data_IF_769597577537
#
_entry.id   IF_769597577537
#
_cell.length_a   1.000
_cell.length_b   1.000
_cell.length_c   1.000
_cell.angle_alpha   90.00
_cell.angle_beta   90.00
_cell.angle_gamma   90.00
#
_symmetry.space_group_name_H-M   'P 1'
#
loop_
_entity.id
_entity.type
_entity.pdbx_description
1 polymer ?
#
# COMPACT_ATOMS: atom_id res chain seq x y z
N UNK A 1 -15.91 -30.72 23.22
CA UNK A 1 -16.67 -30.08 22.44
C UNK A 1 -15.14 -28.95 21.53
N UNK A 2 -14.91 -29.24 20.40
CA UNK A 2 -13.50 -28.17 19.52
C UNK A 2 -14.55 -26.61 19.74
N UNK A 3 -13.43 -25.73 19.92
CA UNK A 3 -14.24 -24.36 20.18
C UNK A 3 -13.83 -24.22 18.20
N UNK A 4 -15.05 -23.95 17.69
CA UNK A 4 -14.84 -23.86 16.02
C UNK A 4 -13.89 -22.41 16.54
N UNK A 5 -12.99 -22.26 15.38
CA UNK A 5 -11.89 -21.78 15.60
C UNK A 5 -12.45 -20.55 14.76
N UNK A 6 -13.02 -19.46 15.25
CA UNK A 6 -13.87 -18.32 15.04
C UNK A 6 -12.86 -17.93 13.61
N UNK A 7 -13.16 -17.53 12.27
CA UNK A 7 -12.37 -16.84 11.34
C UNK A 7 -12.91 -15.72 11.61
N UNK A 8 -11.73 -14.56 12.04
CA UNK A 8 -11.89 -12.65 12.13
C UNK A 8 -12.39 -12.88 10.52
N UNK A 9 -13.38 -12.24 10.03
CA UNK A 9 -14.17 -12.27 9.05
C UNK A 9 -12.91 -10.68 8.51
N UNK A 10 -12.19 -10.77 7.18
CA UNK A 10 -11.45 -9.31 6.57
C UNK A 10 -12.58 -8.49 6.47
N UNK A 11 -12.58 -6.94 6.68
CA UNK A 11 -13.65 -6.06 6.49
C UNK A 11 -13.08 -4.79 5.53
N UNK A 12 -12.08 -5.81 4.59
CA UNK A 12 -11.35 -4.93 4.04
C UNK A 12 -11.92 -4.10 2.50
N UNK A 13 -13.01 -4.10 2.14
CA UNK A 13 -14.48 -3.59 1.30
C UNK A 13 -15.03 -2.23 2.02
N UNK A 14 -15.07 -2.36 3.43
CA UNK A 14 -15.55 -1.24 4.34
C UNK A 14 -14.33 -0.98 4.32
N UNK A 15 -12.90 -0.92 4.79
CA UNK A 15 -11.88 0.10 4.69
C UNK A 15 -11.70 0.70 3.30
N UNK A 16 -11.87 0.01 1.89
CA UNK A 16 -11.49 0.64 0.87
C UNK A 16 -12.48 1.84 0.49
N UNK A 17 -13.64 1.09 0.94
CA UNK A 17 -15.03 2.27 0.80
C UNK A 17 -15.37 3.68 1.26
N UNK A 18 -14.28 3.54 2.80
CA UNK A 18 -13.93 4.22 3.65
C UNK A 18 -12.96 5.23 3.47
N UNK A 19 -11.90 5.10 2.69
CA UNK A 19 -10.54 5.75 2.29
C UNK A 19 -11.35 6.20 0.91
N UNK A 20 -11.86 5.55 -0.02
CA UNK A 20 -11.99 6.11 -1.54
C UNK A 20 -13.06 6.94 -1.23
N UNK A 21 -13.78 6.61 -0.37
CA UNK A 21 -14.96 7.88 0.12
C UNK A 21 -14.48 9.41 0.58
N UNK A 22 -13.53 9.33 1.41
CA UNK A 22 -12.55 10.58 1.48
C UNK A 22 -12.17 10.80 0.99
N UNK A 23 -11.07 10.02 -0.30
CA UNK A 23 -10.34 11.02 -1.30
C UNK A 23 -11.39 11.78 -2.59
N UNK A 24 -12.55 10.76 -2.79
CA UNK A 24 -13.80 11.78 -3.71
C UNK A 24 -14.26 12.76 -2.16
N UNK A 25 -14.30 12.62 -1.40
CA UNK A 25 -15.21 14.00 -0.51
C UNK A 25 -13.63 15.31 -0.78
N UNK A 26 -12.66 15.28 -0.87
CA UNK A 26 -11.53 15.83 -1.04
C UNK A 26 -11.43 16.21 -3.04
N UNK A 27 -12.21 15.58 -3.44
CA UNK A 27 -12.34 16.11 -4.85
C UNK A 27 -10.79 15.62 -5.49
N UNK A 28 -10.51 14.54 -5.15
CA UNK A 28 -8.81 13.66 -5.75
C UNK A 28 -9.21 12.67 -6.77
N UNK A 29 -8.28 13.49 -8.26
CA UNK A 29 -8.60 12.34 -9.08
C UNK A 29 -7.70 11.24 -9.02
N UNK A 30 -8.15 10.27 -8.10
CA UNK A 30 -7.53 9.34 -7.67
C UNK A 30 -8.40 7.80 -8.74
N UNK A 31 -7.38 6.87 -9.16
CA UNK A 31 -7.73 5.99 -10.07
C UNK A 31 -7.59 4.40 -9.01
N UNK A 32 -8.68 3.74 -9.63
CA UNK A 32 -8.97 2.25 -8.94
C UNK A 32 -8.27 1.40 -9.65
N UNK A 33 -8.06 -0.09 -8.77
CA UNK A 33 -6.71 -0.92 -9.30
C UNK A 33 -6.33 -1.38 -10.47
N UNK A 34 -7.81 -1.38 -11.45
CA UNK A 34 -7.49 -1.62 -12.99
C UNK A 34 -7.86 -0.27 -13.74
N UNK A 35 -8.05 0.84 -13.53
CA UNK A 35 -7.53 2.35 -13.40
C UNK A 35 -6.37 2.98 -14.39
N UNK A 36 -5.92 3.47 -15.41
CA UNK A 36 -4.60 4.09 -16.02
C UNK A 36 -4.71 5.35 -14.95
N UNK A 37 -3.39 5.32 -14.74
CA UNK A 37 -2.46 6.54 -14.34
C UNK A 37 -2.08 7.65 -15.05
N UNK A 38 -0.82 7.07 -15.50
CA UNK A 38 -0.08 7.50 -16.87
C UNK A 38 0.90 6.13 -17.32
N UNK A 39 1.09 6.09 -18.60
CA UNK A 39 2.53 5.33 -19.24
C UNK A 39 3.36 4.96 -18.68
N UNK A 40 3.97 5.59 -18.24
CA UNK A 40 5.44 5.46 -17.05
C UNK A 40 4.75 4.71 -16.07
N UNK A 41 4.03 5.34 -15.12
CA UNK A 41 3.78 4.31 -13.87
C UNK A 41 3.09 3.25 -13.86
N UNK A 42 2.39 3.15 -14.81
CA UNK A 42 1.66 1.91 -15.36
C UNK A 42 2.52 1.04 -15.71
N UNK A 43 3.34 1.51 -16.75
CA UNK A 43 5.03 0.58 -17.13
C UNK A 43 5.45 -0.15 -16.01
N UNK A 44 5.72 1.11 -14.87
CA UNK A 44 6.44 0.31 -14.27
C UNK A 44 6.14 -0.80 -13.09
N UNK A 45 4.57 -0.32 -12.81
CA UNK A 45 3.85 -0.80 -11.73
C UNK A 45 3.95 -2.60 -12.25
N UNK A 46 3.97 -2.48 -14.02
CA UNK A 46 3.51 -3.84 -14.33
C UNK A 46 5.00 -4.92 -14.56
N UNK A 47 6.28 -4.34 -14.81
CA UNK A 47 7.14 -4.30 -14.63
C UNK A 47 8.03 -5.04 -13.97
N UNK A 48 7.60 -4.52 -12.83
CA UNK A 48 8.13 -4.54 -11.10
C UNK A 48 7.81 -6.13 -10.72
N UNK A 49 8.10 -7.43 -10.03
CA UNK A 49 7.70 -8.08 -9.50
C UNK A 49 6.62 -8.11 -8.73
N UNK A 50 5.50 -8.98 -8.74
CA UNK A 50 4.29 -8.78 -8.27
C UNK A 50 4.45 -9.29 -6.60
N UNK A 51 3.91 -9.04 -5.87
CA UNK A 51 3.67 -9.03 -4.19
C UNK A 51 3.94 -10.71 -4.13
N UNK A 52 3.53 -11.96 -5.11
CA UNK A 52 3.37 -13.04 -4.92
C UNK A 52 5.23 -13.71 -5.33
N UNK A 53 6.03 -12.82 -6.24
CA UNK A 53 7.11 -13.52 -6.45
C UNK A 53 7.28 -13.56 -8.15
N UNK A 54 5.71 -13.87 -8.71
CA UNK A 54 5.75 -14.04 -9.82
C UNK A 54 5.67 -12.93 -11.31
N UNK A 55 5.67 -13.13 -12.43
CA UNK A 55 5.46 -12.30 -13.47
C UNK A 55 3.94 -11.88 -13.89
N UNK A 56 3.18 -10.31 -13.56
CA UNK A 56 1.72 -10.10 -13.59
C UNK A 56 1.71 -8.55 -13.23
N UNK A 57 0.71 -8.07 -13.44
CA UNK A 57 0.41 -6.94 -12.84
C UNK A 57 0.58 -6.41 -11.46
N UNK A 58 1.68 -5.89 -10.86
CA UNK A 58 1.32 -4.94 -9.89
C UNK A 58 0.71 -3.84 -9.59
N UNK A 59 -0.76 -4.24 -8.61
CA UNK A 59 -1.69 -2.69 -8.65
C UNK A 59 -2.29 -2.64 -7.63
N UNK A 60 -1.49 -1.15 -7.00
CA UNK A 60 -2.13 -0.87 -6.18
C UNK A 60 -3.95 -0.79 -6.02
N UNK A 61 -4.86 -0.74 -4.79
CA UNK A 61 -5.64 -0.74 -4.59
C UNK A 61 -6.53 0.50 -5.02
N UNK A 62 -5.46 1.28 -5.17
CA UNK A 62 -6.24 3.08 -5.57
C UNK A 62 -4.67 4.05 -5.61
N UNK A 63 -4.64 4.40 -6.66
CA UNK A 63 -3.38 5.43 -6.90
C UNK A 63 -3.53 6.83 -7.31
N UNK A 64 -2.57 7.69 -7.03
CA UNK A 64 -2.91 9.15 -7.48
C UNK A 64 -1.47 9.94 -8.01
N UNK A 65 -1.92 10.57 -8.75
CA UNK A 65 -0.62 11.66 -8.89
C UNK A 65 -1.01 13.01 -8.60
N UNK A 66 -0.15 13.84 -7.42
CA UNK A 66 -0.35 15.16 -6.62
C UNK A 66 1.00 15.88 -7.25
N UNK A 67 0.47 17.17 -7.20
CA UNK A 67 1.27 17.97 -7.39
C UNK A 67 1.39 19.40 -6.21
N UNK A 68 2.68 19.71 -5.59
CA UNK A 68 2.79 20.63 -4.55
C UNK A 68 2.49 22.15 -5.28
N UNK A 69 2.81 22.97 -4.55
CA UNK A 69 3.09 24.57 -5.14
C UNK A 69 4.25 24.92 -6.17
N UNK A 70 5.37 23.75 -5.32
CA UNK A 70 6.61 24.06 -6.18
C UNK A 70 7.09 23.49 -7.39
N UNK A 71 5.87 22.48 -7.85
CA UNK A 71 5.44 21.91 -8.97
C UNK A 71 6.24 20.86 -9.18
N UNK A 72 6.48 20.12 -8.31
CA UNK A 72 6.80 18.84 -7.72
C UNK A 72 6.02 18.06 -7.45
N UNK A 73 5.81 16.84 -8.50
CA UNK A 73 4.66 15.74 -8.29
C UNK A 73 5.50 14.38 -7.46
N UNK A 74 4.24 14.09 -6.78
CA UNK A 74 3.97 12.88 -5.99
C UNK A 74 3.28 11.79 -6.41
N UNK A 75 3.63 10.91 -7.00
CA UNK A 75 2.83 9.67 -6.71
C UNK A 75 2.45 9.19 -5.47
N UNK A 76 0.99 8.68 -5.27
CA UNK A 76 0.58 8.16 -3.86
C UNK A 76 0.08 6.86 -4.49
N UNK A 77 0.32 5.94 -3.56
CA UNK A 77 -0.35 4.42 -3.89
C UNK A 77 -0.06 3.84 -2.80
N UNK A 78 -2.11 3.17 -2.79
CA UNK A 78 -2.58 3.23 -1.69
C UNK A 78 -3.54 1.35 -0.96
N UNK A 79 -2.92 0.86 0.18
CA UNK A 79 -3.07 -0.59 0.41
C UNK A 79 -4.10 -0.61 1.53
N UNK A 80 -5.30 -1.22 0.90
CA UNK A 80 -6.23 -2.02 2.23
C UNK A 80 -5.71 -3.10 2.39
N UNK A 81 -6.35 -3.53 3.65
CA UNK A 81 -6.53 -4.90 4.78
C UNK A 81 -7.66 -4.26 5.67
N UNK A 82 -7.92 -5.24 5.90
CA UNK A 82 -9.47 -5.56 6.24
C UNK A 82 -9.01 -6.34 7.94
N UNK A 83 -7.68 -6.55 8.05
CA UNK A 83 -7.54 -7.34 9.82
C UNK A 83 -6.96 -6.40 10.60
N UNK A 84 -7.03 -5.95 11.81
CA UNK A 84 -6.76 -5.37 13.07
C UNK A 84 -5.54 -5.05 12.76
N UNK A 85 -4.55 -6.32 12.38
CA UNK A 85 -3.42 -6.07 13.08
C UNK A 85 -2.29 -5.91 11.77
N UNK A 86 -3.00 -5.99 10.40
CA UNK A 86 -2.74 -6.15 9.03
C UNK A 86 -2.18 -4.08 8.50
N UNK A 87 -1.76 -3.56 9.34
CA UNK A 87 -1.48 -2.15 9.01
C UNK A 87 0.17 -2.61 8.55
N UNK A 88 1.23 -2.82 9.04
CA UNK A 88 3.05 -2.56 9.10
C UNK A 88 3.45 -3.83 9.85
N UNK A 89 4.54 -4.45 8.94
CA UNK A 89 5.95 -5.13 9.58
C UNK A 89 6.95 -4.45 9.69
N UNK A 90 7.37 -4.17 10.94
CA UNK A 90 8.58 -3.55 10.84
C UNK A 90 9.56 -4.49 11.23
N UNK A 91 10.76 -4.10 10.63
CA UNK A 91 12.27 -4.71 11.38
C UNK A 91 12.69 -4.17 13.05
N UNK A 92 13.86 -4.76 13.46
CA UNK A 92 14.28 -4.84 14.32
C UNK A 92 14.65 -2.76 14.67
N UNK A 93 15.11 -2.27 13.33
CA UNK A 93 15.54 -0.85 13.49
C UNK A 93 14.36 0.12 13.10
N UNK A 94 13.16 -0.09 13.20
CA UNK A 94 11.81 0.06 12.79
C UNK A 94 11.50 0.45 11.74
N UNK A 95 12.23 -0.23 10.46
CA UNK A 95 12.33 0.18 9.21
C UNK A 95 10.90 -0.72 8.74
N UNK A 96 9.98 -0.53 7.58
CA UNK A 96 9.68 -1.50 6.40
C UNK A 96 10.15 -2.86 6.25
N UNK A 97 9.46 -4.06 6.91
CA UNK A 97 10.32 -5.16 6.70
C UNK A 97 9.82 -6.15 5.65
N UNK A 98 10.44 -5.11 4.41
CA UNK A 98 9.91 -5.56 2.82
C UNK A 98 11.31 -6.70 2.55
N UNK A 99 12.28 -7.29 3.01
CA UNK A 99 13.56 -7.62 2.68
C UNK A 99 13.80 -8.63 4.02
N UNK A 100 14.28 -9.72 3.09
CA UNK A 100 14.44 -11.28 4.13
C UNK A 100 16.09 -10.49 5.07
N UNK A 101 16.46 -11.64 5.84
CA UNK A 101 17.96 -11.59 6.53
C UNK A 101 19.29 -11.49 4.97
N UNK A 102 18.57 -12.41 4.13
CA UNK A 102 19.40 -12.59 3.12
C UNK A 102 18.98 -11.29 2.27
N UNK A 103 18.29 -10.15 2.41
CA UNK A 103 18.69 -8.96 1.12
C UNK A 103 17.65 -9.28 0.23
N UNK A 104 16.35 -10.86 0.41
CA UNK A 104 15.44 -10.59 -0.89
C UNK A 104 14.56 -10.28 -0.37
N UNK A 105 13.19 -10.13 -1.49
CA UNK A 105 11.81 -9.89 -1.24
C UNK A 105 11.31 -11.07 -0.07
N UNK A 106 10.67 -9.52 0.73
CA UNK A 106 9.78 -10.49 1.83
C UNK A 106 8.64 -10.55 1.75
N UNK A 107 8.11 -12.02 0.20
CA UNK A 107 6.79 -11.12 -0.30
C UNK A 107 5.54 -11.96 0.69
N UNK A 108 5.82 -12.87 2.00
CA UNK A 108 4.72 -12.87 2.89
C UNK A 108 4.19 -11.22 3.66
N UNK A 109 5.10 -10.56 3.80
CA UNK A 109 4.73 -9.01 4.26
C UNK A 109 3.98 -8.38 3.46
N UNK A 110 4.84 -8.17 2.24
CA UNK A 110 4.73 -7.41 1.22
C UNK A 110 3.04 -7.88 0.90
N UNK A 111 2.42 -8.76 1.22
CA UNK A 111 1.13 -9.70 1.29
C UNK A 111 0.43 -9.18 2.28
N UNK A 112 1.02 -9.45 3.35
CA UNK A 112 0.09 -9.67 4.37
C UNK A 112 -0.57 -7.63 5.40
N UNK A 113 0.66 -7.01 4.95
CA UNK A 113 0.32 -5.87 5.68
C UNK A 113 0.30 -4.41 4.76
N UNK A 114 -0.79 -3.78 4.69
CA UNK A 114 -0.83 -2.47 4.00
C UNK A 114 0.57 -1.63 3.47
N UNK A 115 0.65 -1.07 4.73
CA UNK A 115 1.95 -0.50 4.20
C UNK A 115 3.26 -0.97 3.62
N UNK A 116 3.51 -2.09 3.61
CA UNK A 116 4.42 -3.12 2.99
C UNK A 116 3.71 -3.27 1.63
N UNK A 117 3.18 -3.46 1.70
CA UNK A 117 2.51 -4.00 -0.08
C UNK A 117 2.50 -2.55 -0.62
N UNK A 118 2.23 -0.87 -0.11
CA UNK A 118 1.96 0.01 -0.45
C UNK A 118 3.78 0.52 -0.93
N UNK A 119 4.73 0.16 0.05
CA UNK A 119 6.21 0.46 0.29
C UNK A 119 6.43 -0.60 -1.28
N UNK A 120 6.15 -1.40 -1.54
CA UNK A 120 6.72 -2.25 -2.31
C UNK A 120 6.03 -1.80 -3.70
N UNK A 121 5.30 -0.97 -3.95
CA UNK A 121 4.71 -0.15 -5.51
C UNK A 121 5.10 0.53 -5.23
N UNK A 122 5.62 1.31 -4.35
CA UNK A 122 7.06 3.11 -4.37
C UNK A 122 8.20 2.58 -4.78
N UNK A 123 8.80 1.32 -4.40
CA UNK A 123 10.02 0.67 -4.81
C UNK A 123 9.87 0.57 -6.70
N UNK A 124 8.42 0.04 -6.97
CA UNK A 124 8.15 -0.34 -8.46
C UNK A 124 8.99 1.35 -9.16
N UNK A 125 8.20 2.18 -8.61
CA UNK A 125 8.25 3.80 -8.92
C UNK A 125 10.03 3.95 -8.97
N UNK A 126 10.41 3.79 -8.13
CA UNK A 126 11.74 4.35 -7.49
C UNK A 126 12.80 4.22 -8.68
N UNK A 127 12.52 2.72 -8.92
CA UNK A 127 13.11 1.79 -10.21
C UNK A 127 13.20 2.07 -11.31
N UNK A 128 12.22 2.44 -11.70
CA UNK A 128 11.37 2.38 -13.29
C UNK A 128 10.89 3.60 -13.57
N UNK A 129 10.82 4.51 -12.62
CA UNK A 129 10.20 6.05 -13.10
C UNK A 129 11.21 6.75 -12.79
N UNK A 130 11.13 8.50 -13.23
CA UNK A 130 11.56 9.60 -12.82
C UNK A 130 11.39 10.47 -11.48
N UNK A 131 10.50 9.86 -11.19
CA UNK A 131 9.95 9.94 -9.71
C UNK A 131 11.24 9.53 -8.15
N UNK A 132 11.27 10.52 -7.54
CA UNK A 132 12.34 10.27 -6.58
C UNK A 132 11.55 10.48 -5.11
N UNK A 133 10.38 10.39 -5.31
CA UNK A 133 9.58 10.85 -4.05
C UNK A 133 8.40 10.56 -3.63
N UNK A 134 7.62 9.51 -3.51
CA UNK A 134 6.70 8.99 -3.79
C UNK A 134 5.99 8.15 -2.44
N UNK A 135 4.68 8.89 -2.08
CA UNK A 135 3.59 8.68 -0.54
C UNK A 135 3.65 7.45 -0.75
N UNK A 136 3.64 6.49 0.60
CA UNK A 136 2.64 4.98 0.68
C UNK A 136 1.90 4.81 0.82
N UNK A 137 0.86 4.68 1.15
CA UNK A 137 -0.40 4.78 2.17
C UNK A 137 -0.75 3.50 2.39
N UNK A 138 -1.16 2.67 3.66
CA UNK A 138 -1.45 1.72 3.94
C UNK A 138 -2.41 2.01 4.93
N UNK A 139 -3.82 1.38 4.99
CA UNK A 139 -4.76 1.50 5.90
C UNK A 139 -5.25 -0.13 5.97
N UNK A 140 -5.77 0.16 7.22
CA UNK A 140 -6.35 -1.41 7.54
C UNK A 140 -7.31 -0.64 8.72
N UNK A 141 -8.13 -2.43 9.19
CA UNK A 141 -9.71 -1.94 10.21
C UNK A 141 -10.06 -3.13 10.38
N UNK A 142 -10.96 -3.22 11.84
CA UNK A 142 -11.69 -4.37 11.96
C UNK A 142 -12.70 -3.69 12.48
N UNK A 143 -14.18 -4.64 12.80
CA UNK A 143 -15.38 -4.16 13.66
C UNK A 143 -15.24 -4.70 15.16
N UNK A 144 -15.40 -4.18 15.86
CA UNK A 144 -15.59 -4.00 17.38
C UNK A 144 -16.68 -4.29 17.45
N UNK A 145 -16.70 -4.93 18.73
CA UNK A 145 -17.96 -5.52 19.43
C UNK A 145 -19.28 -5.16 18.93
N UNK A 146 -19.62 -3.41 18.73
CA UNK A 146 -20.30 -2.51 18.61
C UNK A 146 -20.57 -2.69 16.99
N UNK A 147 -20.04 -3.43 16.41
CA UNK A 147 -20.35 -3.31 14.71
C UNK A 147 -19.80 -2.37 13.82
N UNK A 148 -18.85 -1.13 14.97
CA UNK A 148 -18.60 0.14 14.48
C UNK A 148 -16.66 -0.34 13.53
N UNK A 149 -16.51 0.51 12.94
CA UNK A 149 -15.13 0.38 12.06
C UNK A 149 -14.54 1.11 13.01
N UNK A 150 -13.33 0.11 13.30
CA UNK A 150 -12.36 0.73 13.88
C UNK A 150 -10.77 0.92 12.55
N UNK A 151 -10.06 2.20 12.20
CA UNK A 151 -9.44 2.03 11.16
C UNK A 151 -8.29 2.31 11.95
N UNK A 152 -7.05 2.13 11.26
CA UNK A 152 -5.87 3.00 11.01
C UNK A 152 -5.12 2.98 10.26
N UNK A 153 -4.34 4.13 10.08
CA UNK A 153 -3.70 4.38 8.41
C UNK A 153 -1.99 5.35 9.23
N UNK A 154 -1.20 4.22 7.92
CA UNK A 154 0.35 4.32 7.44
C UNK A 154 0.26 5.55 6.65
N UNK A 155 1.46 6.81 7.32
CA UNK A 155 1.74 7.00 5.47
C UNK A 155 3.30 6.87 5.45
N UNK A 156 3.87 7.03 4.78
CA UNK A 156 5.02 6.46 4.62
C UNK A 156 5.80 7.34 3.33
N UNK A 157 7.04 8.24 3.30
CA UNK A 157 7.90 8.90 2.53
C UNK A 157 8.67 7.68 2.29
N UNK A 158 8.37 7.72 0.62
CA UNK A 158 8.81 6.10 0.58
C UNK A 158 10.26 7.36 -0.84
N UNK A 159 11.75 7.75 -1.03
CA UNK A 159 12.76 8.12 -1.45
C UNK A 159 13.22 7.55 -1.41
N UNK A 160 14.64 8.02 -2.85
CA UNK A 160 15.57 7.58 -3.33
C UNK A 160 16.73 7.93 -2.06
N UNK A 161 16.43 9.13 -1.78
CA UNK A 161 17.51 9.37 -0.53
C UNK A 161 17.29 8.29 0.63
N UNK A 162 15.86 7.97 0.64
CA UNK A 162 16.18 6.65 2.00
C UNK A 162 15.82 5.20 1.94
N UNK A 163 16.19 5.14 0.83
CA UNK A 163 16.71 4.05 0.14
C UNK A 163 15.47 3.25 -0.21
N UNK A 164 14.22 3.57 -0.11
CA UNK A 164 13.32 3.08 -0.48
C UNK A 164 12.77 2.07 0.79
N UNK A 165 12.91 2.56 1.84
CA UNK A 165 12.55 1.95 3.34
C UNK A 165 11.19 2.64 3.90
N UNK A 166 11.00 4.12 3.45
CA UNK A 166 9.75 4.69 3.96
C UNK A 166 9.70 5.07 5.17
#
# INVERSE_FOLDING_TARGET
MAKSKTTIQSIEPNIADLANGWLKSYNLTYKLEQESLNDEIDKALSDYFTKNGGIGANRPDAKLLLQDKNLDFYPILIEYKGYKNNLVKLDSNGQVENKTAKNEPHLKNINSFAVNGAVHYANALLHHTSYTDIIAIGMTGYKDEAEKIQYKIGVYYVSKSNFGVG
#
